data_IF_899452920755
#
_entry.id   IF_899452920755
#
_cell.length_a   1.000
_cell.length_b   1.000
_cell.length_c   1.000
_cell.angle_alpha   90.00
_cell.angle_beta   90.00
_cell.angle_gamma   90.00
#
_symmetry.space_group_name_H-M   'P 1'
#
loop_
_entity.id
_entity.type
_entity.pdbx_description
1 polymer ?
#
# COMPACT_ATOMS: atom_id res chain seq x y z
N UNK A 1 15.69 -2.32 -78.09
CA UNK A 1 16.59 -1.99 -76.79
C UNK A 1 15.78 -1.83 -75.31
N UNK A 2 14.66 -3.22 -75.36
CA UNK A 2 13.60 -3.00 -74.32
C UNK A 2 13.49 -4.37 -73.74
N UNK A 3 14.40 -4.75 -74.07
CA UNK A 3 13.95 -6.38 -73.00
C UNK A 3 14.90 -7.23 -72.45
N UNK A 4 16.17 -6.00 -71.62
CA UNK A 4 17.43 -6.40 -71.29
C UNK A 4 17.09 -5.56 -69.43
N UNK A 5 16.44 -4.82 -70.03
CA UNK A 5 15.65 -3.89 -68.64
C UNK A 5 15.13 -4.64 -68.07
N UNK A 6 14.41 -5.62 -68.03
CA UNK A 6 13.17 -6.53 -67.48
C UNK A 6 13.53 -7.43 -66.12
N UNK A 7 14.50 -7.81 -66.41
CA UNK A 7 15.63 -9.34 -65.45
C UNK A 7 15.90 -9.22 -64.26
N UNK A 8 16.90 -8.01 -64.26
CA UNK A 8 16.99 -7.57 -63.09
C UNK A 8 16.62 -6.22 -62.33
N UNK A 9 15.43 -5.87 -63.01
CA UNK A 9 14.91 -4.89 -62.41
C UNK A 9 13.71 -5.83 -61.29
N UNK A 10 13.05 -6.86 -62.21
CA UNK A 10 12.59 -8.04 -61.55
C UNK A 10 13.18 -8.59 -60.25
N UNK A 11 14.41 -9.03 -60.50
CA UNK A 11 15.68 -9.63 -59.65
C UNK A 11 15.00 -8.13 -57.61
N UNK A 12 15.34 -7.07 -58.39
CA UNK A 12 15.75 -5.80 -57.45
C UNK A 12 14.31 -6.05 -56.91
N UNK A 13 13.37 -6.01 -57.40
CA UNK A 13 11.95 -5.76 -56.98
C UNK A 13 11.60 -6.68 -55.96
N UNK A 14 11.80 -7.86 -56.34
CA UNK A 14 11.66 -9.39 -55.60
C UNK A 14 12.26 -9.21 -54.12
N UNK A 15 13.68 -8.57 -54.46
CA UNK A 15 14.32 -8.88 -53.12
C UNK A 15 14.00 -7.63 -52.15
N UNK A 16 13.57 -6.27 -52.57
CA UNK A 16 13.11 -5.48 -51.80
C UNK A 16 11.72 -5.88 -50.98
N UNK A 17 11.02 -6.56 -51.59
CA UNK A 17 9.70 -7.19 -51.75
C UNK A 17 9.90 -8.03 -50.43
N UNK A 18 10.79 -9.19 -50.39
CA UNK A 18 11.40 -9.97 -49.16
C UNK A 18 11.84 -9.04 -47.73
N UNK A 19 12.81 -8.11 -48.36
CA UNK A 19 13.21 -7.03 -47.17
C UNK A 19 11.89 -6.51 -46.31
N UNK A 20 11.02 -5.89 -47.01
CA UNK A 20 9.89 -5.52 -46.52
C UNK A 20 9.02 -6.06 -45.19
N UNK A 21 8.89 -7.53 -46.11
CA UNK A 21 8.26 -8.62 -45.47
C UNK A 21 8.90 -8.61 -43.86
N UNK A 22 10.36 -9.11 -44.18
CA UNK A 22 11.12 -9.37 -42.82
C UNK A 22 11.25 -8.58 -41.61
N UNK A 23 11.25 -7.26 -42.37
CA UNK A 23 11.25 -6.02 -41.49
C UNK A 23 9.74 -6.03 -40.82
N UNK A 24 8.49 -6.12 -41.62
CA UNK A 24 7.08 -5.61 -40.94
C UNK A 24 6.95 -6.84 -40.25
N UNK A 25 7.45 -8.39 -40.25
CA UNK A 25 7.78 -9.82 -39.33
C UNK A 25 8.27 -9.07 -38.26
N UNK A 26 9.21 -8.62 -37.97
CA UNK A 26 10.03 -7.94 -36.98
C UNK A 26 9.18 -6.97 -36.62
N UNK A 27 8.91 -5.91 -36.97
CA UNK A 27 8.62 -4.96 -35.70
C UNK A 27 6.90 -5.58 -35.44
N UNK A 28 6.17 -6.28 -36.39
CA UNK A 28 5.05 -6.94 -35.55
C UNK A 28 5.22 -7.66 -34.16
N UNK A 29 6.21 -8.19 -33.97
CA UNK A 29 7.08 -9.22 -33.21
C UNK A 29 7.46 -7.84 -31.98
N UNK A 30 7.94 -6.87 -32.32
CA UNK A 30 8.48 -5.97 -31.09
C UNK A 30 6.98 -5.40 -30.36
N UNK A 31 6.15 -5.03 -31.23
CA UNK A 31 5.24 -4.26 -30.90
C UNK A 31 4.39 -5.48 -29.78
N UNK A 32 4.17 -6.58 -30.59
CA UNK A 32 3.61 -7.79 -29.21
C UNK A 32 4.42 -7.48 -28.06
N UNK A 33 5.38 -7.76 -27.99
CA UNK A 33 5.81 -7.94 -26.85
C UNK A 33 5.90 -6.56 -26.14
N UNK A 34 6.11 -5.98 -26.69
CA UNK A 34 5.79 -4.09 -25.84
C UNK A 34 4.13 -4.48 -25.25
N UNK A 35 3.25 -4.69 -26.18
CA UNK A 35 2.01 -4.92 -25.59
C UNK A 35 2.23 -5.68 -24.87
N UNK A 36 2.38 -7.07 -24.53
CA UNK A 36 2.69 -7.84 -23.72
C UNK A 36 3.31 -7.46 -22.28
N UNK A 37 4.20 -6.53 -22.22
CA UNK A 37 4.85 -6.39 -21.06
C UNK A 37 3.95 -5.34 -20.84
N UNK A 38 3.61 -4.02 -21.29
CA UNK A 38 2.36 -3.17 -20.52
C UNK A 38 1.38 -3.61 -20.17
N UNK A 39 0.38 -4.81 -20.75
CA UNK A 39 -0.07 -5.45 -19.70
C UNK A 39 -0.17 -6.42 -18.80
N UNK A 40 1.42 -6.37 -18.81
CA UNK A 40 1.56 -7.12 -17.47
C UNK A 40 1.73 -6.28 -16.64
N UNK A 41 2.29 -4.73 -16.91
CA UNK A 41 2.28 -3.71 -15.62
C UNK A 41 1.46 -3.25 -15.26
N UNK A 42 -0.06 -3.30 -16.39
CA UNK A 42 -1.30 -2.86 -16.10
C UNK A 42 -2.01 -3.88 -14.72
N UNK A 43 -1.93 -5.26 -14.96
CA UNK A 43 -2.29 -5.98 -13.96
C UNK A 43 -1.97 -5.99 -12.99
N UNK A 44 0.01 -5.91 -12.45
CA UNK A 44 0.57 -5.32 -11.51
C UNK A 44 -0.01 -4.38 -10.63
N UNK A 45 -0.25 -3.29 -11.37
CA UNK A 45 -0.55 -2.12 -10.86
C UNK A 45 -1.75 -2.10 -10.27
N UNK A 46 -2.56 -3.01 -10.93
CA UNK A 46 -4.15 -3.17 -10.77
C UNK A 46 -4.03 -4.10 -9.37
N UNK A 47 -3.26 -5.04 -9.14
CA UNK A 47 -3.28 -6.19 -8.18
C UNK A 47 -2.98 -4.95 -6.42
N UNK A 48 -1.69 -3.97 -6.88
CA UNK A 48 -1.04 -3.30 -5.93
C UNK A 48 -2.29 -2.33 -5.62
N UNK A 49 -3.19 -1.19 -6.49
CA UNK A 49 -3.91 -0.97 -6.33
C UNK A 49 -5.25 -1.54 -5.31
N UNK A 50 -5.35 -2.85 -5.66
CA UNK A 50 -6.50 -3.35 -4.93
C UNK A 50 -5.85 -3.94 -3.13
N UNK A 51 -4.94 -4.40 -3.30
CA UNK A 51 -3.99 -4.40 -1.57
C UNK A 51 -3.77 -3.28 -1.12
N UNK A 52 -3.48 -2.17 -1.69
CA UNK A 52 -3.76 -0.65 -0.84
C UNK A 52 -5.04 -0.59 -0.55
N UNK A 53 -6.12 -0.69 -1.10
CA UNK A 53 -7.79 -0.21 -1.49
C UNK A 53 -8.25 -1.35 0.06
N UNK A 54 -7.81 -2.32 0.12
CA UNK A 54 -8.53 -3.41 1.12
C UNK A 54 -7.52 -3.17 2.12
N UNK A 55 -6.36 -2.72 2.15
CA UNK A 55 -5.69 -2.13 3.24
C UNK A 55 -6.01 -1.01 4.10
N UNK A 56 -6.61 -0.21 3.14
CA UNK A 56 -7.52 1.21 3.56
C UNK A 56 -9.01 0.77 4.12
N UNK A 57 -9.37 0.08 3.52
CA UNK A 57 -10.54 -0.47 4.48
C UNK A 57 -10.26 -0.92 5.47
N UNK A 58 -9.49 -1.93 5.47
CA UNK A 58 -9.36 -2.63 7.15
C UNK A 58 -8.40 -1.78 7.94
N UNK A 59 -7.58 -1.08 7.48
CA UNK A 59 -6.92 0.29 8.64
C UNK A 59 -7.61 1.80 8.75
N UNK A 60 -8.14 1.84 7.62
CA UNK A 60 -9.20 2.81 7.73
C UNK A 60 -8.31 4.16 7.32
N UNK A 61 -8.77 5.64 6.93
CA UNK A 61 -8.23 6.46 6.60
C UNK A 61 -6.97 7.14 8.07
N UNK A 62 -6.22 7.48 7.83
CA UNK A 62 -5.10 8.44 8.29
C UNK A 62 -5.90 9.25 9.87
N UNK A 63 -6.95 10.19 8.83
CA UNK A 63 -7.79 10.98 9.97
C UNK A 63 -8.95 10.68 10.31
N UNK A 64 -9.41 9.33 10.06
CA UNK A 64 -10.26 8.56 10.90
C UNK A 64 -9.78 8.25 11.91
N UNK A 65 -8.71 7.33 11.77
CA UNK A 65 -7.15 6.28 12.89
C UNK A 65 -7.27 7.06 13.92
N UNK A 66 -6.72 8.57 13.52
CA UNK A 66 -6.29 9.65 14.21
C UNK A 66 -7.73 10.05 15.62
N UNK A 67 -8.69 10.15 14.47
CA UNK A 67 -9.94 10.73 15.21
C UNK A 67 -10.51 9.37 16.41
N UNK A 68 -10.55 8.50 15.91
CA UNK A 68 -10.48 6.97 16.68
C UNK A 68 -9.84 7.33 17.81
N UNK A 69 -8.26 7.03 18.12
CA UNK A 69 -7.18 7.59 18.87
C UNK A 69 -7.76 8.59 20.01
N UNK A 70 -8.11 9.50 19.35
CA UNK A 70 -8.41 10.49 20.34
C UNK A 70 -10.05 10.37 21.25
N UNK A 71 -11.04 9.78 20.80
CA UNK A 71 -12.09 9.32 21.22
C UNK A 71 -11.66 8.66 22.41
N UNK A 72 -10.85 7.38 22.20
CA UNK A 72 -10.32 6.63 23.11
C UNK A 72 -9.68 7.42 24.03
N UNK A 73 -8.73 8.00 24.18
CA UNK A 73 -8.06 9.00 25.27
C UNK A 73 -9.09 9.48 25.85
N UNK A 74 -9.65 10.29 25.32
CA UNK A 74 -11.16 10.85 25.70
C UNK A 74 -11.81 10.09 26.91
N UNK A 75 -12.29 9.74 26.56
CA UNK A 75 -12.85 8.73 27.60
C UNK A 75 -11.86 8.21 29.18
N UNK A 76 -10.67 8.68 29.13
CA UNK A 76 -9.52 8.42 30.10
C UNK A 76 -9.54 9.67 30.50
N UNK A 77 -9.61 10.77 30.19
CA UNK A 77 -9.36 12.07 30.78
C UNK A 77 -9.45 12.65 32.11
N UNK A 78 -9.78 11.70 33.02
CA UNK A 78 -9.74 11.51 34.53
C UNK A 78 -8.32 11.01 34.70
N UNK A 79 -8.02 10.31 33.81
CA UNK A 79 -6.59 9.98 34.35
C UNK A 79 -5.52 10.67 33.96
N UNK A 80 -4.27 10.48 34.34
CA UNK A 80 -2.83 11.41 34.07
C UNK A 80 -2.78 10.44 32.58
N UNK A 81 -2.98 11.17 31.68
CA UNK A 81 -2.15 11.12 29.97
C UNK A 81 -1.09 11.81 29.29
N UNK A 82 -0.23 11.37 29.59
CA UNK A 82 1.08 11.59 28.73
C UNK A 82 0.56 10.93 27.05
N UNK A 83 0.63 12.49 26.59
CA UNK A 83 0.95 12.44 24.45
C UNK A 83 2.01 12.83 24.06
N UNK A 84 2.86 12.19 22.95
CA UNK A 84 3.53 12.86 22.49
C UNK A 84 2.77 12.04 20.88
N UNK A 85 3.03 13.13 19.84
CA UNK A 85 2.47 12.88 18.53
C UNK A 85 3.47 13.26 17.26
N UNK A 86 3.39 12.26 16.55
CA UNK A 86 4.63 12.70 15.11
C UNK A 86 3.58 12.60 14.00
N UNK A 87 4.01 13.00 12.63
CA UNK A 87 3.24 13.03 11.61
C UNK A 87 2.61 11.98 11.45
N UNK A 88 3.54 10.60 11.48
CA UNK A 88 2.54 9.24 11.43
C UNK A 88 2.07 8.40 13.04
N UNK A 89 1.99 8.56 13.97
CA UNK A 89 2.31 7.85 15.42
C UNK A 89 1.70 9.03 16.38
N UNK A 90 0.95 8.18 16.92
CA UNK A 90 0.60 9.05 18.23
C UNK A 90 1.51 8.13 19.55
N UNK A 91 1.93 8.39 20.80
CA UNK A 91 2.76 7.70 21.50
C UNK A 91 1.73 8.18 23.15
N UNK A 92 1.49 7.41 23.79
CA UNK A 92 0.51 7.77 24.54
C UNK A 92 0.57 7.27 25.65
N UNK A 93 0.77 7.49 27.17
CA UNK A 93 0.48 6.70 28.39
C UNK A 93 -0.62 7.16 28.99
N UNK A 94 -0.91 6.24 29.81
CA UNK A 94 -2.10 6.57 30.80
C UNK A 94 -1.86 5.97 32.28
N UNK A 95 -1.89 6.95 32.78
CA UNK A 95 -1.39 5.97 34.37
C UNK A 95 -2.75 5.58 35.53
N UNK A 96 -2.31 5.38 36.44
CA UNK A 96 -3.62 4.77 37.39
C UNK A 96 -4.69 4.17 37.03
N UNK A 97 -4.78 3.63 36.16
CA UNK A 97 -5.27 2.30 35.15
C UNK A 97 -5.78 1.21 36.54
N UNK A 98 -7.10 0.94 36.97
CA UNK A 98 -7.07 -0.34 37.54
C UNK A 98 -7.14 -1.51 36.66
N UNK A 99 -7.29 -2.83 36.95
CA UNK A 99 -7.11 -3.90 36.21
C UNK A 99 -8.53 -4.28 35.07
N UNK A 100 -9.32 -3.62 35.52
CA UNK A 100 -10.65 -3.55 34.74
C UNK A 100 -10.61 -1.92 33.32
N UNK A 101 -10.52 -1.11 33.70
CA UNK A 101 -10.14 -0.46 32.79
C UNK A 101 -8.30 -0.16 31.98
N UNK A 102 -7.65 -1.30 31.91
CA UNK A 102 -6.70 -1.64 31.63
C UNK A 102 -6.96 -2.79 30.43
N UNK A 103 -7.95 -3.77 30.77
CA UNK A 103 -8.45 -4.84 30.15
C UNK A 103 -9.46 -4.47 28.80
N UNK A 104 -10.56 -3.00 29.49
CA UNK A 104 -11.39 -2.55 28.46
C UNK A 104 -11.03 -1.60 27.42
N UNK A 105 -9.18 -0.94 28.03
CA UNK A 105 -8.50 -0.17 26.78
C UNK A 105 -8.02 -1.13 26.13
N UNK A 106 -7.06 -1.70 26.43
CA UNK A 106 -6.76 -3.39 25.26
C UNK A 106 -7.72 -3.44 24.80
N UNK A 107 -9.01 -3.93 25.03
CA UNK A 107 -9.79 -4.13 24.17
C UNK A 107 -10.10 -3.54 23.39
N UNK A 108 -10.48 -2.07 23.62
CA UNK A 108 -11.10 -1.18 22.74
C UNK A 108 -10.08 -0.71 21.66
N UNK A 109 -8.51 -0.60 22.29
CA UNK A 109 -7.33 -0.08 21.08
C UNK A 109 -7.51 -1.74 20.35
N UNK A 110 -7.39 -2.78 20.41
CA UNK A 110 -7.48 -4.11 19.79
C UNK A 110 -8.33 -3.98 18.85
N UNK A 111 -10.24 -4.02 18.54
CA UNK A 111 -11.40 -3.42 18.42
C UNK A 111 -11.43 -2.28 17.56
N UNK A 112 -10.98 -1.20 17.48
CA UNK A 112 -10.69 -0.41 16.74
C UNK A 112 -10.02 -0.15 15.18
N UNK A 113 -9.20 -1.39 15.25
CA UNK A 113 -8.85 -1.30 13.74
C UNK A 113 -7.99 -0.41 13.59
N UNK A 114 -6.79 0.18 14.40
CA UNK A 114 -5.79 1.19 14.78
C UNK A 114 -4.36 0.42 14.41
N UNK A 115 -4.05 0.31 13.88
CA UNK A 115 -2.10 -0.10 13.90
C UNK A 115 -1.63 0.40 15.30
N UNK A 116 -1.75 -1.25 15.90
CA UNK A 116 -0.89 -0.86 17.61
C UNK A 116 0.37 -1.28 16.73
N UNK A 117 1.74 -0.63 17.33
CA UNK A 117 3.14 -0.51 16.96
C UNK A 117 3.83 -1.12 18.36
N UNK A 118 3.66 -1.00 19.45
CA UNK A 118 3.78 -1.14 20.87
C UNK A 118 2.88 -1.12 21.99
N UNK A 119 2.49 -2.04 22.50
CA UNK A 119 1.47 -2.04 23.43
C UNK A 119 2.74 -2.69 24.63
N UNK A 120 2.34 -1.72 26.11
CA UNK A 120 3.38 -1.83 27.53
C UNK A 120 2.60 -1.88 28.33
N UNK A 121 2.32 -2.70 29.32
CA UNK A 121 1.99 -2.44 30.35
C UNK A 121 2.61 -2.92 31.62
N UNK A 122 2.56 -1.79 32.73
CA UNK A 122 3.94 -1.78 33.87
C UNK A 122 2.96 -1.74 34.95
N UNK A 123 3.10 -2.37 36.24
CA UNK A 123 2.13 -2.60 37.58
C UNK A 123 2.73 -1.39 38.00
N UNK A 124 2.16 -0.28 38.86
CA UNK A 124 2.23 0.55 39.65
C UNK A 124 2.08 0.41 40.69
N UNK A 125 1.12 -0.59 40.96
CA UNK A 125 1.14 -0.73 42.52
C UNK A 125 0.65 -1.77 42.58
N UNK A 126 -0.61 -2.37 43.99
CA UNK A 126 -1.21 -3.31 43.75
C UNK A 126 -2.57 -3.28 43.33
N UNK A 127 -3.04 -2.58 42.98
CA UNK A 127 -4.36 -1.66 42.21
C UNK A 127 -4.26 -1.57 40.62
N UNK A 128 -3.16 -0.95 40.81
CA UNK A 128 -3.15 -0.16 39.58
C UNK A 128 -1.88 0.13 38.46
N UNK A 129 -2.10 0.21 37.35
CA UNK A 129 -1.17 -0.04 36.24
C UNK A 129 -1.06 1.02 35.58
N UNK A 130 0.02 1.08 34.73
CA UNK A 130 0.10 2.20 33.86
C UNK A 130 0.15 1.44 31.92
N UNK A 131 -0.40 1.90 30.90
CA UNK A 131 -0.41 1.22 29.93
C UNK A 131 0.38 2.65 28.65
N UNK A 132 1.52 2.11 28.31
CA UNK A 132 1.82 3.03 27.42
C UNK A 132 1.77 2.21 26.04
N UNK A 133 1.32 3.34 24.85
CA UNK A 133 1.00 2.71 23.74
C UNK A 133 1.58 3.49 22.93
N UNK A 134 1.96 3.18 22.06
CA UNK A 134 2.69 3.32 20.46
C UNK A 134 1.65 3.19 18.96
N UNK A 135 0.83 3.68 18.53
CA UNK A 135 -0.01 3.78 17.63
C UNK A 135 0.19 4.57 15.69
N UNK A 136 0.31 3.80 14.81
CA UNK A 136 0.30 4.10 13.55
C UNK A 136 -1.31 4.97 12.69
N UNK A 137 -1.01 5.81 12.05
CA UNK A 137 -2.45 5.92 11.06
C UNK A 137 -1.63 6.88 10.30
#
# INVERSE_FOLDING_TARGET
>A
MKKYLNTNTKFIALALLVVLTISSMLYIQTLKETVDQNYKNYEKTANEITIIKQLKEYYGDKKSNKRKIYNILNNYKSKTVSKKEDKASIEFTISKLNYKELDSLNSELLSSGVKVVKLSVKRVDAHTGELFCKVMF
#
